data_IF_063796335850
#
_entry.id   IF_063796335850
#
_cell.length_a   1.000
_cell.length_b   1.000
_cell.length_c   1.000
_cell.angle_alpha   90.00
_cell.angle_beta   90.00
_cell.angle_gamma   90.00
#
_symmetry.space_group_name_H-M   'P 1'
#
loop_
_entity.id
_entity.type
_entity.pdbx_description
1 polymer ?
#
# COMPACT_ATOMS: atom_id res chain seq x y z
N UNK A 1 1.37 -2.25 -24.10
CA UNK A 1 1.94 -1.58 -24.44
C UNK A 1 1.16 -0.07 -23.56
N UNK A 2 0.41 0.28 -23.44
CA UNK A 2 -0.08 1.58 -22.43
C UNK A 2 0.16 0.82 -20.87
N UNK A 3 0.85 1.27 -20.22
CA UNK A 3 0.78 1.57 -18.66
C UNK A 3 -1.01 1.72 -17.90
N UNK A 4 -1.65 1.49 -18.66
CA UNK A 4 -3.21 0.95 -19.08
C UNK A 4 -3.98 0.06 -19.06
N UNK A 5 -4.74 -0.57 -17.81
CA UNK A 5 -6.11 -1.39 -17.95
C UNK A 5 -6.71 -2.02 -19.15
N UNK A 6 -5.60 -2.72 -20.11
CA UNK A 6 -5.88 -3.52 -21.24
C UNK A 6 -6.16 -4.99 -20.55
N UNK A 7 -6.45 -5.68 -19.40
CA UNK A 7 -6.30 -6.68 -19.06
C UNK A 7 -6.45 -7.31 -17.51
N UNK A 8 -6.28 -6.10 -16.54
CA UNK A 8 -6.96 -6.74 -15.07
C UNK A 8 -8.07 -5.55 -15.07
N UNK A 9 -9.44 -6.20 -15.34
CA UNK A 9 -10.76 -5.73 -14.31
C UNK A 9 -10.17 -5.27 -12.90
N UNK A 10 -11.38 -4.45 -12.34
CA UNK A 10 -11.40 -4.27 -10.95
C UNK A 10 -11.31 -5.51 -10.06
N UNK A 11 -11.29 -6.61 -10.19
CA UNK A 11 -10.73 -7.65 -9.59
C UNK A 11 -9.17 -7.24 -9.29
N UNK A 12 -8.94 -6.44 -7.89
CA UNK A 12 -9.16 -7.35 -7.21
C UNK A 12 -7.63 -8.62 -7.39
N UNK A 13 -6.46 -8.87 -7.73
CA UNK A 13 -5.73 -10.09 -7.43
C UNK A 13 -5.52 -10.25 -6.10
N UNK A 14 -6.67 -10.60 -5.89
CA UNK A 14 -6.64 -11.15 -4.16
C UNK A 14 -6.07 -12.06 -4.59
N UNK A 15 -4.39 -12.83 -4.11
CA UNK A 15 -3.61 -13.65 -3.84
C UNK A 15 -4.51 -15.27 -3.23
N UNK A 16 -5.30 -15.35 -3.82
CA UNK A 16 -5.66 -16.53 -3.89
C UNK A 16 -6.48 -17.49 -2.80
N UNK A 17 -6.59 -16.93 -1.67
CA UNK A 17 -7.13 -17.00 -0.12
C UNK A 17 -8.08 -16.85 0.40
N UNK A 18 -8.31 -15.46 0.73
CA UNK A 18 -9.58 -14.61 1.08
C UNK A 18 -9.97 -13.44 0.46
N UNK A 19 -11.38 -13.06 0.70
CA UNK A 19 -12.12 -12.22 -0.14
C UNK A 19 -12.56 -10.75 0.99
N UNK A 20 -11.01 -10.57 0.43
CA UNK A 20 -10.12 -9.30 1.42
C UNK A 20 -10.92 -7.89 0.36
N UNK A 21 -11.40 -6.94 0.94
CA UNK A 21 -12.18 -6.27 -0.09
C UNK A 21 -11.95 -4.59 0.52
N UNK A 22 -11.25 -3.44 -0.58
CA UNK A 22 -10.73 -2.35 -0.50
C UNK A 22 -11.69 -1.53 -0.83
N UNK A 23 -12.21 -0.49 -1.05
CA UNK A 23 -11.83 0.83 -1.36
C UNK A 23 -10.59 1.86 -1.49
N UNK A 24 -10.08 2.57 -2.53
CA UNK A 24 -9.34 3.05 -2.71
C UNK A 24 -9.83 4.84 -3.06
N UNK A 25 -8.68 5.87 -2.24
CA UNK A 25 -8.87 6.57 -2.30
C UNK A 25 -7.19 7.16 -2.53
N UNK A 26 -7.01 8.97 -2.76
CA UNK A 26 -5.57 9.15 -3.25
C UNK A 26 -5.24 10.32 -2.01
N UNK A 27 -5.64 9.51 -0.99
CA UNK A 27 -5.38 10.23 0.45
C UNK A 27 -5.96 11.80 0.66
N UNK A 28 -6.55 12.20 -0.51
CA UNK A 28 -7.64 13.61 -0.24
C UNK A 28 -8.10 13.56 1.51
N UNK A 29 -8.61 12.79 1.19
CA UNK A 29 -9.71 12.99 2.47
C UNK A 29 -8.25 12.93 4.22
N UNK A 30 -7.97 13.88 4.58
CA UNK A 30 -7.37 14.57 5.60
C UNK A 30 -7.50 13.65 6.77
N UNK A 31 -7.73 12.41 6.73
CA UNK A 31 -8.40 11.60 8.23
C UNK A 31 -7.47 11.01 8.57
N UNK A 32 -5.77 11.35 9.36
CA UNK A 32 -5.76 10.50 10.45
C UNK A 32 -6.48 10.26 11.76
N UNK A 33 -7.62 9.49 11.09
CA UNK A 33 -7.78 8.91 12.58
C UNK A 33 -7.26 8.26 13.69
N UNK A 34 -6.90 9.11 14.67
CA UNK A 34 -6.10 8.67 15.94
C UNK A 34 -6.72 7.54 16.38
N UNK A 35 -5.58 6.37 16.23
CA UNK A 35 -5.69 5.37 17.04
C UNK A 35 -5.93 5.42 18.70
N UNK A 36 -6.72 4.41 19.14
CA UNK A 36 -6.83 3.90 20.17
C UNK A 36 -6.00 2.94 20.41
N UNK A 37 -6.01 1.82 19.88
CA UNK A 37 -5.45 0.30 19.95
C UNK A 37 -3.74 0.58 18.85
N UNK A 38 -2.82 -0.36 19.85
CA UNK A 38 -1.62 -0.43 18.91
C UNK A 38 -2.00 -1.98 17.72
N UNK A 39 -1.52 -1.31 16.67
CA UNK A 39 -1.36 -1.63 15.07
C UNK A 39 0.05 -2.24 15.19
N UNK A 40 0.29 -3.50 14.49
CA UNK A 40 1.33 -3.53 13.76
C UNK A 40 1.82 -3.06 12.99
N UNK A 41 2.77 -2.82 12.34
CA UNK A 41 3.33 -2.30 11.10
C UNK A 41 3.34 -3.43 10.30
N UNK A 42 3.40 -2.92 8.93
CA UNK A 42 3.31 -3.91 7.87
C UNK A 42 4.45 -4.62 7.36
N UNK A 43 4.58 -5.66 6.88
CA UNK A 43 5.66 -7.20 6.86
C UNK A 43 6.08 -6.84 5.65
N UNK A 44 6.93 -7.68 5.53
CA UNK A 44 7.30 -8.75 4.07
C UNK A 44 7.37 -7.67 2.86
N UNK A 45 7.40 -6.20 3.24
CA UNK A 45 7.32 -4.99 1.77
C UNK A 45 7.96 -5.61 0.60
N UNK A 46 7.63 -5.60 -0.27
CA UNK A 46 8.12 -5.98 -1.95
C UNK A 46 7.49 -5.49 -3.10
N UNK A 47 8.07 -4.89 -4.02
CA UNK A 47 7.86 -4.39 -4.81
C UNK A 47 8.42 -5.00 -6.20
N UNK A 48 7.03 -5.25 -7.16
CA UNK A 48 6.44 -5.24 -8.30
C UNK A 48 7.18 -4.39 -9.13
N UNK A 49 7.72 -4.37 -10.09
CA UNK A 49 7.90 -3.59 -10.97
C UNK A 49 8.03 -4.03 -12.27
N UNK A 50 7.28 -2.59 -13.21
CA UNK A 50 6.61 -2.78 -14.54
C UNK A 50 7.35 -1.91 -15.40
N UNK A 51 8.55 -2.10 -16.54
CA UNK A 51 8.54 -0.90 -17.50
C UNK A 51 7.19 -0.98 -18.64
N UNK A 52 7.31 0.35 -19.12
CA UNK A 52 5.97 0.84 -19.94
C UNK A 52 6.69 1.36 -21.09
N UNK A 53 7.11 1.28 -22.17
CA UNK A 53 7.19 2.48 -23.32
C UNK A 53 8.26 3.53 -22.54
N UNK A 54 8.17 4.68 -21.88
CA UNK A 54 8.74 5.66 -21.86
C UNK A 54 8.87 5.99 -19.76
N UNK A 55 7.79 5.05 -19.34
CA UNK A 55 7.82 5.38 -17.74
C UNK A 55 7.71 3.75 -16.86
N UNK A 56 8.09 3.77 -15.89
CA UNK A 56 7.92 3.01 -15.08
C UNK A 56 6.61 2.71 -14.19
N UNK A 57 5.76 1.76 -13.96
CA UNK A 57 5.10 1.47 -12.79
C UNK A 57 5.47 0.46 -11.96
N UNK A 58 4.85 0.73 -10.58
CA UNK A 58 5.10 -0.09 -9.52
C UNK A 58 4.27 -0.66 -8.73
N UNK A 59 4.15 -1.66 -7.93
CA UNK A 59 2.98 -2.48 -7.35
C UNK A 59 3.20 -3.08 -5.81
N UNK A 60 2.94 -2.51 -4.89
CA UNK A 60 3.77 -2.56 -3.59
C UNK A 60 2.73 -4.08 -2.82
N UNK A 61 3.89 -4.49 -2.23
CA UNK A 61 3.15 -6.24 -1.91
C UNK A 61 3.59 -5.77 -0.34
N UNK A 62 2.48 -6.72 0.47
CA UNK A 62 2.95 -6.69 1.52
C UNK A 62 2.09 -7.76 2.34
N UNK A 63 2.08 -7.83 3.71
CA UNK A 63 1.59 -9.17 4.76
C UNK A 63 1.01 -7.94 5.88
N UNK A 64 -0.28 -7.76 6.26
CA UNK A 64 -0.66 -7.34 7.63
C UNK A 64 0.06 -7.74 8.92
N UNK A 65 0.63 -7.03 10.31
CA UNK A 65 1.21 -7.59 11.04
C UNK A 65 -0.53 -8.03 12.07
N UNK A 66 0.09 -9.12 12.97
CA UNK A 66 -0.64 -9.96 13.68
C UNK A 66 -1.27 -9.35 15.02
N UNK A 67 -0.48 -8.43 15.47
CA UNK A 67 -1.19 -7.21 16.71
C UNK A 67 -2.30 -6.29 16.52
N UNK A 68 -3.42 -6.25 16.83
CA UNK A 68 -4.46 -5.03 16.92
C UNK A 68 -4.61 -5.33 15.12
N UNK A 69 -4.59 -6.03 14.59
CA UNK A 69 -5.07 -6.69 13.04
C UNK A 69 -6.74 -6.35 13.11
N UNK A 70 -7.53 -6.74 14.19
CA UNK A 70 -8.99 -6.51 14.22
C UNK A 70 -9.31 -5.29 14.75
N UNK A 71 -8.46 -4.42 14.75
CA UNK A 71 -8.69 -2.85 14.64
C UNK A 71 -8.24 -2.17 13.51
N UNK A 72 -7.70 -2.55 12.39
CA UNK A 72 -7.34 -2.27 11.28
C UNK A 72 -8.61 -1.71 10.73
N UNK A 73 -8.43 -0.55 10.08
CA UNK A 73 -9.70 -0.04 9.12
C UNK A 73 -9.11 -0.21 7.51
N UNK A 74 -7.71 -0.17 7.26
CA UNK A 74 -6.72 -0.46 6.00
C UNK A 74 -5.58 0.15 6.28
N UNK A 75 -4.88 0.65 4.70
CA UNK A 75 -3.27 1.05 4.81
C UNK A 75 -3.17 2.47 3.99
N UNK A 76 -2.56 3.30 4.15
CA UNK A 76 -1.90 3.99 3.07
C UNK A 76 -0.71 3.69 2.63
N UNK A 77 -0.23 3.86 1.57
CA UNK A 77 0.60 3.14 0.67
C UNK A 77 1.22 4.58 0.32
N UNK A 78 2.21 4.75 0.83
CA UNK A 78 2.99 6.55 0.87
C UNK A 78 4.16 6.28 0.06
N UNK A 79 4.37 6.67 -1.68
CA UNK A 79 5.65 6.53 -2.67
C UNK A 79 6.43 7.70 -2.39
N UNK A 80 7.41 8.17 -2.43
CA UNK A 80 8.14 9.51 -1.91
C UNK A 80 9.49 9.11 -3.12
N UNK A 81 10.00 9.87 -4.14
CA UNK A 81 11.15 10.18 -4.90
C UNK A 81 11.90 10.64 -3.67
N UNK A 82 13.44 9.86 -3.60
CA UNK A 82 14.25 11.03 -2.90
C UNK A 82 14.79 12.03 -2.91
N UNK A 83 14.90 12.22 -4.23
CA UNK A 83 15.74 13.74 -4.69
C UNK A 83 14.86 14.44 -5.48
N UNK A 84 13.26 14.50 -4.96
CA UNK A 84 12.28 15.88 -5.12
C UNK A 84 11.06 15.37 -4.61
N UNK A 85 10.31 16.47 -4.50
CA UNK A 85 9.09 16.65 -3.67
C UNK A 85 7.83 15.73 -4.58
N UNK A 86 8.17 14.93 -5.53
CA UNK A 86 7.42 14.03 -5.63
C UNK A 86 6.57 12.95 -4.72
N UNK A 87 5.49 12.82 -4.28
CA UNK A 87 5.04 12.52 -3.56
C UNK A 87 2.94 12.04 -3.81
N UNK A 88 3.54 10.48 -4.14
CA UNK A 88 2.09 9.74 -4.57
C UNK A 88 1.26 8.97 -3.21
N UNK A 89 0.40 9.00 -3.00
CA UNK A 89 -0.13 8.37 -2.07
C UNK A 89 -1.53 7.48 -2.36
N UNK A 90 -1.94 6.34 -2.03
CA UNK A 90 -2.85 5.46 -1.94
C UNK A 90 -3.58 5.34 -0.53
N UNK A 91 -5.06 5.06 -0.17
CA UNK A 91 -5.55 4.83 1.08
C UNK A 91 -6.12 3.75 0.23
N UNK A 92 -5.67 2.56 0.99
CA UNK A 92 -6.79 1.32 0.84
C UNK A 92 -7.70 1.08 1.88
N UNK A 93 -8.77 1.14 2.07
CA UNK A 93 -9.99 1.40 3.06
C UNK A 93 -10.45 -0.15 3.46
N UNK A 94 -10.81 -1.08 4.00
CA UNK A 94 -11.55 -2.34 4.41
C UNK A 94 -12.88 -2.19 3.61
N UNK A 95 -13.61 -2.51 2.98
CA UNK A 95 -15.07 -2.24 3.07
C UNK A 95 -15.65 -2.54 4.38
N UNK A 96 -15.43 -4.06 4.81
CA UNK A 96 -15.99 -4.18 5.96
C UNK A 96 -14.46 -4.20 7.14
N UNK A 97 -15.16 -3.59 8.16
CA UNK A 97 -14.00 -3.28 9.23
C UNK A 97 -13.42 -4.49 9.91
N UNK A 98 -14.51 -5.30 9.54
CA UNK A 98 -14.27 -6.68 11.27
C UNK A 98 -13.84 -7.81 9.92
N UNK A 99 -13.58 -7.31 8.91
CA UNK A 99 -13.43 -9.26 7.65
C UNK A 99 -11.70 -9.61 8.05
N UNK A 100 -10.93 -8.95 8.86
CA UNK A 100 -9.60 -9.26 9.36
C UNK A 100 -9.28 -9.60 10.66
N UNK A 101 -8.61 -10.41 10.68
CA UNK A 101 -8.23 -11.41 11.95
C UNK A 101 -6.86 -11.94 12.06
N UNK A 102 -6.15 -12.64 13.07
CA UNK A 102 -5.32 -13.14 13.13
C UNK A 102 -4.38 -13.94 12.60
N UNK A 103 -5.79 -15.15 11.64
CA UNK A 103 -5.18 -15.45 10.68
C UNK A 103 -4.68 -14.76 9.36
N UNK A 104 -5.56 -13.72 9.01
CA UNK A 104 -4.70 -13.12 7.70
C UNK A 104 -2.83 -12.42 7.70
N UNK A 105 -2.38 -12.87 9.22
CA UNK A 105 -0.96 -11.83 9.26
C UNK A 105 -0.20 -12.22 8.16
N UNK A 106 -0.07 -13.62 7.17
CA UNK A 106 0.36 -13.64 6.17
C UNK A 106 -0.36 -14.01 4.82
N UNK A 107 -1.44 -13.03 4.62
CA UNK A 107 -2.03 -12.73 3.41
C UNK A 107 -1.45 -11.70 2.73
N UNK A 108 -1.42 -11.98 1.56
CA UNK A 108 -0.17 -10.50 0.73
C UNK A 108 -1.76 -9.85 0.24
N UNK A 109 -1.11 -8.37 0.18
CA UNK A 109 -2.01 -7.32 0.09
C UNK A 109 -1.20 -6.85 -1.05
N UNK A 110 -1.69 -6.25 -1.71
CA UNK A 110 -1.39 -5.25 -2.98
C UNK A 110 -1.49 -4.19 -2.93
N UNK A 111 -0.81 -3.06 -3.57
CA UNK A 111 -1.41 -1.56 -3.33
C UNK A 111 -2.05 -1.36 -5.28
N UNK A 112 -2.60 -0.50 -5.74
CA UNK A 112 -2.98 -0.30 -7.20
C UNK A 112 -1.42 -0.02 -7.62
N UNK A 113 -1.36 -0.24 -9.19
CA UNK A 113 0.15 0.45 -9.27
C UNK A 113 0.39 1.99 -8.87
N UNK A 114 1.44 2.56 -8.68
CA UNK A 114 2.03 3.80 -8.70
C UNK A 114 2.40 3.53 -10.59
N UNK A 115 1.76 5.07 -11.15
CA UNK A 115 2.12 5.32 -12.41
C UNK A 115 3.41 6.25 -12.92
N UNK A 116 4.07 6.68 -13.90
CA UNK A 116 4.66 7.96 -14.09
C UNK A 116 5.79 7.64 -13.41
N UNK A 117 6.05 6.75 -12.59
CA UNK A 117 7.74 6.23 -12.22
C UNK A 117 8.86 6.56 -13.36
N UNK A 118 10.18 7.10 -13.02
CA UNK A 118 11.04 7.23 -13.42
C UNK A 118 11.69 6.42 -13.50
N UNK A 119 12.75 5.97 -14.74
CA UNK A 119 13.34 4.82 -14.38
C UNK A 119 14.86 5.46 -13.79
N UNK A 120 15.64 3.81 -13.68
CA UNK A 120 16.77 4.81 -12.43
C UNK A 120 16.61 5.33 -11.48
N UNK A 121 15.74 5.58 -10.90
CA UNK A 121 15.49 6.64 -9.56
C UNK A 121 15.22 6.13 -8.08
N UNK A 122 15.69 6.61 -7.19
CA UNK A 122 15.31 6.30 -6.13
C UNK A 122 14.61 6.78 -5.36
N UNK A 123 13.49 5.70 -4.85
CA UNK A 123 12.27 6.06 -4.35
C UNK A 123 12.24 5.25 -2.37
N UNK A 124 11.59 5.90 -1.82
CA UNK A 124 11.32 5.23 -0.73
C UNK A 124 9.10 4.86 -0.85
N UNK A 125 9.21 3.93 -0.13
CA UNK A 125 7.59 3.68 0.31
C UNK A 125 7.13 3.53 1.82
N UNK A 126 6.29 4.12 2.29
CA UNK A 126 5.75 3.42 3.66
C UNK A 126 4.24 3.26 3.50
N UNK A 127 4.05 1.64 4.37
CA UNK A 127 2.94 0.89 4.52
C UNK A 127 2.30 1.32 5.93
N UNK A 128 1.38 2.02 5.82
CA UNK A 128 0.90 2.91 7.12
C UNK A 128 -0.35 2.07 7.23
N UNK A 129 -0.93 1.24 8.59
CA UNK A 129 -1.88 1.21 8.69
C UNK A 129 -2.93 2.22 9.39
N UNK A 130 -4.19 2.01 9.67
CA UNK A 130 -5.26 2.88 10.09
C UNK A 130 -6.20 2.05 10.56
N UNK A 131 -6.70 2.76 11.63
CA UNK A 131 -6.35 3.80 12.45
C UNK A 131 -5.00 3.86 13.66
N UNK A 132 -3.74 4.62 13.42
CA UNK A 132 -2.54 4.92 14.13
C UNK A 132 -2.32 5.63 15.88
N UNK A 133 -1.79 4.95 16.26
CA UNK A 133 -1.62 5.62 17.51
C UNK A 133 0.06 6.69 16.94
N UNK A 134 0.36 6.30 16.10
CA UNK A 134 1.95 6.56 15.68
C UNK A 134 1.85 7.33 14.79
N UNK A 135 2.27 8.96 14.57
CA UNK A 135 2.44 9.50 13.16
C UNK A 135 3.29 8.71 12.25
N UNK A 136 2.90 8.97 10.82
CA UNK A 136 3.17 8.66 9.57
C UNK A 136 4.57 8.69 9.75
N UNK A 137 5.29 9.55 10.20
CA UNK A 137 6.91 9.70 10.05
C UNK A 137 7.48 9.02 10.67
N UNK A 138 7.01 8.12 11.98
CA UNK A 138 7.75 7.25 12.53
C UNK A 138 7.60 5.67 12.19
N UNK A 139 7.12 5.68 10.95
CA UNK A 139 6.57 4.20 9.80
C UNK A 139 8.14 4.39 9.29
N UNK A 140 8.93 2.85 9.32
CA UNK A 140 10.46 2.71 8.44
C UNK A 140 9.74 2.86 7.08
N UNK A 141 10.83 3.58 6.19
CA UNK A 141 10.32 3.51 5.01
C UNK A 141 11.26 2.50 4.52
N UNK A 142 10.65 1.42 3.10
CA UNK A 142 11.51 0.99 2.54
C UNK A 142 11.78 1.33 1.20
N UNK A 143 13.02 1.01 0.92
CA UNK A 143 13.80 2.10 -0.16
C UNK A 143 14.11 1.24 -1.38
N UNK A 144 13.81 1.61 -2.43
CA UNK A 144 14.03 0.74 -4.14
C UNK A 144 14.44 1.36 -5.02
N UNK A 145 14.95 1.02 -5.86
CA UNK A 145 15.43 1.60 -7.06
C UNK A 145 14.73 1.38 -8.18
N UNK A 146 13.94 1.98 -9.31
CA UNK A 146 13.59 1.56 -10.45
C UNK A 146 14.22 1.54 -11.50
N UNK A 147 13.96 0.26 -12.45
CA UNK A 147 15.13 -0.47 -13.39
C UNK A 147 14.00 -0.10 -14.66
#
# INVERSE_FOLDING_TARGET
>A
DTCGWRGVGPASRNSGLYNITFKYDNCTTYLNPVGKHVIADAQNITISQYACHDQVAVTILWSPGALGIEFLKGFRVILEELKSEGRQCQQLILKDPKQLNSSFKRTGMESQPFLNMKFETDYFVKVVPFPSIKNESNYHPFFFRTR
#
